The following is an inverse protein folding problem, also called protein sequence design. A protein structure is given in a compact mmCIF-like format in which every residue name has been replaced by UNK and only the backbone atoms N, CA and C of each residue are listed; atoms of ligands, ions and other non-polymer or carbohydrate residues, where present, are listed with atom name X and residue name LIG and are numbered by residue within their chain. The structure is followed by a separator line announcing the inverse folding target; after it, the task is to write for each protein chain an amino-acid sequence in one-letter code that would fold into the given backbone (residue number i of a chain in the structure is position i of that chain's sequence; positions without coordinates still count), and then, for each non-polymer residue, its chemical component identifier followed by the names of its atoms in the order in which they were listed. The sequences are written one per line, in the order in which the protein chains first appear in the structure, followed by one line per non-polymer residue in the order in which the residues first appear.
data_IF_668035614892
#
_entry.id   IF_668035614892
#
_cell.length_a   1.000
_cell.length_b   1.000
_cell.length_c   1.000
_cell.angle_alpha   90.00
_cell.angle_beta   90.00
_cell.angle_gamma   90.00
#
_symmetry.space_group_name_H-M   'P 1'
#
loop_
_entity.id
_entity.type
_entity.pdbx_description
1 polymer ?
#
# COMPACT_ATOMS: atom_id res chain seq x y z
N UNK A 1 -25.72 -10.80 -15.49
CA UNK A 1 -24.65 -10.08 -15.69
C UNK A 1 -24.31 -10.40 -14.46
N UNK A 2 -23.05 -10.50 -13.93
CA UNK A 2 -22.40 -10.82 -12.52
C UNK A 2 -21.52 -9.59 -12.59
N UNK A 3 -21.64 -8.50 -11.84
CA UNK A 3 -21.00 -7.46 -11.36
C UNK A 3 -19.92 -8.05 -10.66
N UNK A 4 -18.68 -7.55 -11.40
CA UNK A 4 -17.58 -8.20 -10.45
C UNK A 4 -17.46 -7.05 -9.31
N UNK A 5 -18.02 -7.31 -8.23
CA UNK A 5 -18.04 -6.52 -6.95
C UNK A 5 -16.06 -6.89 -6.51
N UNK A 6 -15.46 -5.68 -6.67
CA UNK A 6 -14.30 -5.23 -5.97
C UNK A 6 -14.50 -5.18 -4.80
N UNK A 7 -14.01 -5.61 -3.54
CA UNK A 7 -14.28 -5.59 -2.21
C UNK A 7 -12.99 -4.39 -1.93
N UNK A 8 -13.14 -3.63 -1.10
CA UNK A 8 -12.10 -2.75 -0.24
C UNK A 8 -11.59 -3.68 1.23
N UNK A 9 -10.72 -3.96 1.13
CA UNK A 9 -10.41 -4.60 2.46
C UNK A 9 -8.96 -3.78 3.12
N UNK A 10 -9.39 -3.49 4.15
CA UNK A 10 -8.97 -2.14 5.08
C UNK A 10 -8.02 -3.20 5.88
N UNK A 11 -6.92 -2.99 5.88
CA UNK A 11 -5.53 -4.04 7.03
C UNK A 11 -4.85 -2.70 7.77
N UNK A 12 -5.54 -2.78 9.13
CA UNK A 12 -4.62 -1.70 10.15
C UNK A 12 -3.47 -1.68 10.81
N UNK A 13 -2.06 -1.63 10.63
CA UNK A 13 -1.18 -1.82 11.42
C UNK A 13 -0.93 -0.77 12.26
N UNK A 14 0.21 -1.33 13.50
CA UNK A 14 0.51 -0.31 13.86
C UNK A 14 2.34 0.06 13.48
N UNK A 15 2.91 1.25 13.58
CA UNK A 15 4.50 1.69 13.26
C UNK A 15 5.28 0.11 14.07
N UNK A 16 4.72 -0.31 15.49
CA UNK A 16 5.98 -1.27 16.10
C UNK A 16 4.67 -2.66 16.45
N UNK A 17 4.67 -3.07 14.51
CA UNK A 17 3.98 -4.30 13.94
C UNK A 17 5.41 -5.79 14.46
N UNK A 18 5.03 -6.38 15.16
CA UNK A 18 5.82 -7.72 15.31
C UNK A 18 5.76 -8.71 13.91
N UNK A 19 6.98 -9.40 13.69
CA UNK A 19 7.25 -9.82 12.56
C UNK A 19 6.61 -11.05 12.41
N UNK A 20 5.96 -11.70 12.97
CA UNK A 20 5.41 -12.62 13.16
C UNK A 20 3.34 -12.17 12.40
N UNK A 21 3.11 -10.81 12.61
CA UNK A 21 2.17 -10.73 12.67
C UNK A 21 2.24 -9.82 11.38
N UNK A 22 3.64 -9.05 10.72
CA UNK A 22 3.76 -8.50 9.81
C UNK A 22 3.35 -9.68 8.55
N UNK A 23 4.30 -10.57 8.77
CA UNK A 23 4.03 -11.53 7.74
C UNK A 23 2.54 -12.36 7.65
N UNK A 24 1.84 -12.45 8.76
CA UNK A 24 0.19 -13.02 8.78
C UNK A 24 -0.67 -11.65 7.79
N UNK A 25 -0.26 -10.70 8.44
CA UNK A 25 -1.16 -9.81 7.25
C UNK A 25 -0.52 -9.19 5.61
N UNK A 26 0.38 -9.54 5.26
CA UNK A 26 1.61 -10.07 4.26
C UNK A 26 0.73 -11.20 3.66
N UNK A 27 0.74 -12.04 3.99
CA UNK A 27 -0.11 -13.04 3.73
C UNK A 27 -1.46 -13.02 3.36
N UNK A 28 -2.32 -12.41 4.07
CA UNK A 28 -3.76 -12.03 3.94
C UNK A 28 -4.10 -10.78 2.68
N UNK A 29 -3.24 -9.98 2.83
CA UNK A 29 -2.88 -8.95 1.78
C UNK A 29 -2.95 -9.27 0.23
N UNK A 30 -1.78 -10.32 0.19
CA UNK A 30 -1.58 -11.18 -0.93
C UNK A 30 -2.69 -12.02 -1.64
N UNK A 31 -3.29 -12.48 -0.60
CA UNK A 31 -4.37 -13.17 -1.05
C UNK A 31 -5.71 -12.63 -1.25
N UNK A 32 -6.19 -11.68 -1.21
CA UNK A 32 -7.24 -10.45 -1.25
C UNK A 32 -6.95 -9.98 -2.72
N UNK A 33 -5.14 -9.69 -2.82
CA UNK A 33 -5.52 -9.34 -4.25
C UNK A 33 -5.01 -10.25 -5.14
N UNK A 34 -5.23 -11.82 -4.56
CA UNK A 34 -4.60 -12.44 -5.84
C UNK A 34 -6.57 -12.95 -6.33
N UNK A 35 -7.24 -12.50 -5.14
CA UNK A 35 -8.95 -12.56 -5.25
C UNK A 35 -9.46 -11.33 -6.25
N UNK A 36 -8.67 -10.45 -6.41
CA UNK A 36 -9.06 -8.90 -6.83
C UNK A 36 -9.73 -8.21 -6.30
N UNK A 37 -9.67 -8.18 -4.90
CA UNK A 37 -10.02 -7.30 -3.90
C UNK A 37 -8.72 -6.19 -3.90
N UNK A 38 -9.36 -4.89 -3.77
CA UNK A 38 -8.29 -3.54 -3.17
C UNK A 38 -7.88 -3.71 -2.02
N UNK A 39 -6.72 -3.60 -1.62
CA UNK A 39 -6.27 -3.27 -0.27
C UNK A 39 -5.54 -2.06 0.34
N UNK A 40 -6.18 -1.98 1.41
CA UNK A 40 -5.72 -0.85 2.03
C UNK A 40 -4.93 -0.62 3.40
N UNK A 41 -3.52 -0.74 3.26
CA UNK A 41 -2.92 -0.58 4.23
C UNK A 41 -3.00 0.54 4.97
N UNK A 42 -3.22 0.63 6.25
CA UNK A 42 -3.50 1.74 7.22
C UNK A 42 -2.56 1.66 8.15
N UNK A 43 -1.42 2.97 8.65
CA UNK A 43 -0.91 2.75 9.64
C UNK A 43 -1.01 4.23 10.55
N UNK A 44 -1.46 3.88 11.54
CA UNK A 44 -1.54 4.83 12.65
C UNK A 44 -0.49 5.45 13.61
N UNK A 45 -0.24 6.72 13.14
CA UNK A 45 0.59 7.30 13.87
C UNK A 45 -0.09 8.03 15.33
N UNK A 46 0.71 7.81 16.65
CA UNK A 46 0.16 8.45 17.98
C UNK A 46 0.89 9.54 18.26
N UNK A 47 0.28 10.82 17.87
CA UNK A 47 0.18 12.17 18.24
C UNK A 47 2.33 12.60 18.55
N UNK A 48 2.67 11.57 20.25
CA UNK A 48 3.96 11.78 19.90
C UNK A 48 4.76 10.95 19.16
N UNK A 49 4.48 10.00 17.81
CA UNK A 49 5.37 9.16 17.11
C UNK A 49 5.33 9.54 15.68
N UNK A 50 5.59 10.70 16.20
CA UNK A 50 5.69 11.57 14.59
C UNK A 50 7.25 11.16 14.09
N UNK A 51 8.15 11.17 15.15
CA UNK A 51 9.79 11.10 14.48
C UNK A 51 10.01 9.28 14.24
N UNK A 52 8.49 8.27 14.41
CA UNK A 52 8.23 7.32 13.73
C UNK A 52 8.22 6.80 12.74
N UNK A 53 7.78 8.18 12.07
CA UNK A 53 7.24 8.53 10.42
C UNK A 53 7.59 7.76 9.13
N UNK A 54 9.12 7.89 9.57
CA UNK A 54 10.06 7.26 8.78
C UNK A 54 9.94 5.87 8.87
N UNK A 55 10.10 5.22 9.87
CA UNK A 55 9.61 4.02 10.02
C UNK A 55 8.41 3.09 9.26
N UNK A 56 7.54 3.65 9.60
CA UNK A 56 6.06 3.43 8.99
C UNK A 56 6.24 3.77 7.30
N UNK A 57 7.26 4.65 6.74
CA UNK A 57 7.27 4.62 5.57
C UNK A 57 8.19 3.65 5.10
N UNK A 58 9.03 3.08 5.85
CA UNK A 58 10.24 2.21 5.16
C UNK A 58 8.56 0.65 5.35
N UNK A 59 8.10 0.86 6.24
CA UNK A 59 7.43 -1.02 6.68
C UNK A 59 6.46 -0.53 5.75
N UNK A 60 6.04 0.44 4.59
CA UNK A 60 5.12 0.12 3.95
C UNK A 60 5.85 0.11 2.29
N UNK A 61 6.69 0.66 2.08
CA UNK A 61 7.85 0.32 1.22
C UNK A 61 8.35 -1.19 1.30
N UNK A 62 8.41 -1.59 2.17
CA UNK A 62 9.45 -3.31 2.33
C UNK A 62 7.71 -3.86 2.18
N UNK A 63 6.78 -3.77 2.51
CA UNK A 63 5.24 -4.29 1.94
C UNK A 63 5.11 -4.31 0.57
N UNK A 64 4.68 -2.92 0.36
CA UNK A 64 5.20 -3.02 -1.28
C UNK A 64 5.50 -3.65 -1.81
N UNK A 65 7.28 -3.81 -1.70
CA UNK A 65 8.34 -4.54 -2.17
C UNK A 65 8.13 -5.87 -2.15
N UNK A 66 7.76 -6.62 -1.05
CA UNK A 66 7.16 -8.23 -0.88
C UNK A 66 5.72 -8.31 -1.54
N UNK A 67 4.98 -7.51 -1.66
CA UNK A 67 3.86 -7.95 -2.66
C UNK A 67 4.19 -8.04 -4.04
N UNK A 68 5.25 -6.77 -4.48
CA UNK A 68 6.53 -6.99 -5.91
C UNK A 68 4.83 -6.31 -6.91
N UNK A 69 4.92 -7.19 -8.09
CA UNK A 69 4.20 -7.23 -9.49
C UNK A 69 2.41 -7.62 -9.21
N UNK A 70 2.17 -8.42 -7.95
CA UNK A 70 0.89 -8.71 -7.66
C UNK A 70 0.23 -7.54 -7.69
N UNK A 71 0.40 -5.99 -7.49
CA UNK A 71 -0.10 -4.89 -6.71
C UNK A 71 0.29 -3.90 -7.69
N UNK A 72 -0.38 -2.97 -8.25
CA UNK A 72 0.25 -1.81 -8.10
C UNK A 72 -0.80 -0.55 -7.13
N UNK A 73 0.64 0.34 -6.84
CA UNK A 73 0.15 1.25 -5.90
C UNK A 73 -1.08 2.18 -6.59
N UNK A 74 -2.02 2.52 -5.85
CA UNK A 74 -2.57 3.63 -6.52
C UNK A 74 -3.26 4.80 -5.48
N UNK A 75 -2.91 4.74 -4.64
CA UNK A 75 -3.00 6.27 -3.90
C UNK A 75 -1.68 6.04 -2.22
N UNK A 76 -1.03 7.30 -1.89
CA UNK A 76 -0.53 7.02 -0.98
C UNK A 76 -0.86 8.42 -0.29
N UNK A 77 -1.54 8.30 1.11
CA UNK A 77 -1.69 9.33 2.14
C UNK A 77 -0.89 9.38 2.79
N UNK A 78 -0.01 9.71 3.43
CA UNK A 78 0.77 10.37 4.10
C UNK A 78 0.70 11.35 4.75
N UNK A 79 -0.45 11.32 5.48
CA UNK A 79 -1.03 12.40 6.63
C UNK A 79 -0.17 12.51 8.06
N UNK A 80 0.38 13.33 8.55
CA UNK A 80 0.59 13.66 9.95
C UNK A 80 0.01 12.57 10.75
N UNK A 81 -0.86 12.12 11.27
CA UNK A 81 -1.17 11.22 12.16
C UNK A 81 -2.09 10.35 11.13
N UNK A 82 -2.23 9.98 9.94
CA UNK A 82 -2.33 8.73 9.62
C UNK A 82 -1.83 8.42 7.96
N UNK A 83 -0.99 7.57 8.06
CA UNK A 83 -0.26 6.77 6.84
C UNK A 83 -1.34 5.63 6.34
N UNK A 84 -1.81 5.91 4.99
CA UNK A 84 -2.21 4.83 4.14
C UNK A 84 -1.70 4.82 3.00
N UNK A 85 -1.54 3.77 2.32
CA UNK A 85 -1.38 3.23 0.96
C UNK A 85 -2.12 2.21 0.58
N UNK A 86 -2.67 2.42 -0.43
CA UNK A 86 -3.69 1.51 -1.45
C UNK A 86 -3.09 0.82 -2.09
N UNK A 87 -3.56 -0.39 -2.40
CA UNK A 87 -2.74 -1.35 -3.05
C UNK A 87 -4.09 -1.86 -3.77
N UNK A 88 -4.06 -1.97 -5.73
CA UNK A 88 -4.96 -2.18 -6.59
C UNK A 88 -4.15 -3.48 -7.10
N UNK A 89 -5.25 -4.58 -7.19
CA UNK A 89 -5.01 -5.83 -7.56
C UNK A 89 -3.95 -5.82 -8.81
N UNK A 90 -3.11 -6.25 -9.77
CA UNK A 90 -2.73 -6.10 -11.18
C UNK A 90 -3.89 -7.37 -11.84
N UNK A 91 -4.82 -6.72 -12.55
CA UNK A 91 -5.89 -7.56 -13.28
C UNK A 91 -4.97 -8.06 -14.26
N UNK A 92 -4.26 -7.23 -14.85
CA UNK A 92 -3.35 -8.13 -15.78
C UNK A 92 -2.18 -9.12 -15.56
N UNK A 93 -2.07 -9.66 -14.16
CA UNK A 93 -1.92 -10.77 -13.88
C UNK A 93 -2.93 -11.97 -13.41
N UNK A 94 -4.03 -11.17 -12.83
CA UNK A 94 -5.30 -12.42 -12.88
C UNK A 94 -5.70 -12.60 -14.18
N UNK A 95 -5.70 -11.71 -15.19
CA UNK A 95 -6.83 -12.26 -16.53
C UNK A 95 -5.68 -11.67 -17.52
N UNK A 96 -4.30 -12.58 -17.61
CA UNK A 96 -3.98 -12.50 -18.52
C UNK A 96 -2.84 -14.07 -18.82
N UNK A 97 -2.83 -14.91 -19.84
CA UNK A 97 -4.04 -14.64 -20.75
C UNK A 97 -3.94 -13.57 -21.58
N UNK A 98 -3.95 -12.44 -21.87
CA UNK A 98 -2.98 -11.44 -23.20
C UNK A 98 -2.34 -10.10 -22.79
N UNK A 99 -1.37 -10.21 -23.14
CA UNK A 99 -0.27 -9.27 -23.31
C UNK A 99 -0.55 -7.82 -22.46
N UNK A 100 0.72 -6.81 -22.89
CA UNK A 100 1.03 -5.40 -22.28
C UNK A 100 0.77 -4.57 -22.82
N UNK A 101 1.64 -3.11 -22.82
CA UNK A 101 2.09 -2.21 -22.26
C UNK A 101 1.84 -0.49 -21.56
N UNK A 102 3.17 -0.39 -20.47
CA UNK A 102 3.45 0.97 -20.64
C UNK A 102 2.77 1.87 -19.76
N UNK A 103 2.71 2.77 -19.38
CA UNK A 103 4.41 3.64 -18.62
C UNK A 103 3.85 4.44 -17.30
N UNK A 104 5.26 4.98 -16.37
CA UNK A 104 5.62 5.89 -16.03
C UNK A 104 4.33 7.25 -15.92
N UNK A 105 4.14 7.64 -14.91
CA UNK A 105 4.25 9.19 -14.13
C UNK A 105 5.54 9.48 -13.09
N UNK A 106 6.34 10.24 -13.62
CA UNK A 106 7.45 10.88 -12.18
C UNK A 106 6.56 11.80 -11.86
N UNK A 107 6.15 12.95 -10.28
CA UNK A 107 6.66 13.87 -9.81
C UNK A 107 5.20 14.04 -9.33
N UNK A 108 5.41 15.07 -8.06
CA UNK A 108 5.45 15.78 -7.85
C UNK A 108 6.37 16.19 -6.20
N UNK A 109 7.92 16.63 -6.25
CA UNK A 109 8.54 17.28 -5.25
C UNK A 109 7.71 18.61 -4.69
N UNK A 110 7.56 19.16 -3.48
CA UNK A 110 7.64 19.74 -2.84
C UNK A 110 8.50 20.30 -2.00
N UNK A 111 9.70 20.38 -2.23
CA UNK A 111 10.12 21.84 -1.85
C UNK A 111 10.22 22.41 -0.30
N UNK A 112 11.23 22.51 0.18
CA UNK A 112 11.73 23.76 0.81
C UNK A 112 11.50 24.15 1.99
N UNK A 113 11.85 24.36 3.24
CA UNK A 113 11.72 25.50 4.28
C UNK A 113 12.86 25.65 4.24
N UNK A 114 13.01 26.78 3.57
CA UNK A 114 14.22 27.78 3.79
C UNK A 114 13.41 29.27 4.22
N UNK A 115 13.79 30.21 5.05
CA UNK A 115 13.29 31.29 5.54
C UNK A 115 12.27 31.47 6.78
N UNK A 116 12.96 32.20 7.88
CA UNK A 116 13.86 33.63 7.57
C UNK A 116 15.09 33.37 8.43
#
# INVERSE_FOLDING_TARGET
MAASRMDLKELKMGYNIDVHDYSVRLKAAQKFLKDGDKVKIIVNLKGRENEFRNNAIELLRRFQNDIGELAVEENKNFRDRNMSIILVPNKAIAQKAQEPPKKKDKSTANEVSAGV
#
